data_IF_081150316879
#
_entry.id   IF_081150316879
#
_cell.length_a   1.000
_cell.length_b   1.000
_cell.length_c   1.000
_cell.angle_alpha   90.00
_cell.angle_beta   90.00
_cell.angle_gamma   90.00
#
_symmetry.space_group_name_H-M   'P 1'
#
loop_
_entity.id
_entity.type
_entity.pdbx_description
1 polymer ?
#
# COMPACT_ATOMS: atom_id res chain seq x y z
N UNK A 1 28.45 47.69 28.58
CA UNK A 1 27.21 48.45 28.24
C UNK A 1 26.74 47.16 26.92
N UNK A 2 25.58 46.52 27.77
CA UNK A 2 25.32 44.90 27.17
C UNK A 2 24.87 44.33 25.58
N UNK A 3 25.60 43.27 25.60
CA UNK A 3 25.08 42.37 24.56
C UNK A 3 23.61 42.28 24.35
N UNK A 4 23.50 42.37 22.95
CA UNK A 4 22.58 41.86 22.09
C UNK A 4 22.25 41.04 20.99
N UNK A 5 23.51 39.97 21.20
CA UNK A 5 22.50 38.96 20.17
C UNK A 5 22.51 37.52 20.58
N UNK A 6 21.62 37.48 21.80
CA UNK A 6 21.21 36.61 22.12
C UNK A 6 20.12 36.03 21.02
N UNK A 7 20.41 35.36 19.97
CA UNK A 7 19.41 34.27 19.47
C UNK A 7 19.93 33.18 20.28
N UNK A 8 18.26 33.52 20.75
CA UNK A 8 17.60 32.22 21.87
C UNK A 8 18.11 31.20 20.93
N UNK A 9 18.40 30.28 22.27
CA UNK A 9 18.12 28.95 21.82
C UNK A 9 16.43 28.78 21.42
N UNK A 10 16.40 27.83 19.82
CA UNK A 10 15.50 27.76 19.34
C UNK A 10 14.39 26.89 20.57
N UNK A 11 13.85 26.89 20.88
CA UNK A 11 12.83 25.99 21.55
C UNK A 11 12.79 24.90 20.51
N UNK A 12 13.19 24.02 20.24
CA UNK A 12 13.38 22.66 20.08
C UNK A 12 11.80 21.66 20.43
N UNK A 13 10.94 22.04 19.41
CA UNK A 13 9.69 21.67 19.55
C UNK A 13 9.34 20.44 18.93
N UNK A 14 8.78 19.19 18.90
CA UNK A 14 8.56 18.07 18.42
C UNK A 14 6.99 17.89 18.85
N UNK A 15 6.44 17.39 17.50
CA UNK A 15 4.86 17.08 17.34
C UNK A 15 4.31 15.96 18.09
N UNK A 16 3.08 15.66 18.49
CA UNK A 16 2.35 14.56 19.12
C UNK A 16 2.78 13.57 18.96
N UNK A 17 3.23 13.10 18.04
CA UNK A 17 3.29 11.95 16.75
C UNK A 17 5.00 11.53 17.48
N UNK A 18 5.86 12.27 17.56
CA UNK A 18 7.14 12.38 17.44
C UNK A 18 7.69 12.42 19.22
N UNK A 19 6.40 12.94 20.15
CA UNK A 19 6.86 12.53 21.33
C UNK A 19 6.32 11.26 21.70
N UNK A 20 5.32 10.93 21.33
CA UNK A 20 4.80 9.58 21.67
C UNK A 20 5.60 8.59 21.30
N UNK A 21 6.08 8.65 19.86
CA UNK A 21 6.79 7.44 19.41
C UNK A 21 8.28 7.42 20.13
N UNK A 22 9.09 9.08 20.03
CA UNK A 22 10.16 8.77 20.85
C UNK A 22 10.84 8.82 22.06
N UNK A 23 9.13 9.16 22.38
CA UNK A 23 9.57 9.53 24.56
C UNK A 23 9.02 8.32 25.39
N UNK A 24 8.39 7.47 23.89
CA UNK A 24 7.92 6.59 25.26
C UNK A 24 6.39 6.96 26.29
N UNK A 25 6.26 7.99 25.51
CA UNK A 25 4.74 8.75 25.71
C UNK A 25 3.32 8.43 25.35
N UNK A 26 2.65 8.36 26.23
CA UNK A 26 0.98 8.03 26.10
C UNK A 26 0.73 9.41 25.48
N UNK A 27 -0.89 9.55 25.21
CA UNK A 27 -1.27 10.95 24.83
C UNK A 27 -2.22 11.47 26.41
N UNK A 28 -2.63 10.60 27.19
CA UNK A 28 -2.61 11.21 28.69
C UNK A 28 -1.63 12.24 29.10
N UNK A 29 0.11 11.17 28.83
CA UNK A 29 0.71 12.06 29.27
C UNK A 29 1.52 13.32 29.02
N UNK A 30 1.08 13.54 27.85
CA UNK A 30 0.98 14.98 27.15
C UNK A 30 0.08 15.91 27.32
N UNK A 31 -1.39 15.58 28.26
CA UNK A 31 -2.14 16.55 28.21
C UNK A 31 -2.07 17.47 29.25
N UNK A 32 -0.89 17.40 29.91
CA UNK A 32 -0.72 18.27 31.09
C UNK A 32 0.73 19.58 30.58
N UNK A 33 1.13 19.18 29.25
CA UNK A 33 1.88 20.06 29.03
C UNK A 33 1.68 21.26 28.00
N UNK A 34 2.53 22.31 27.60
CA UNK A 34 2.23 23.44 27.26
C UNK A 34 2.47 23.11 25.40
N UNK A 35 1.85 23.41 24.73
CA UNK A 35 2.18 23.27 23.36
C UNK A 35 1.42 24.05 22.77
N UNK A 36 1.92 24.21 21.49
CA UNK A 36 1.83 25.38 20.82
C UNK A 36 0.62 24.57 19.13
N UNK A 37 -0.20 25.16 18.48
CA UNK A 37 -1.04 24.93 17.51
C UNK A 37 -0.44 25.54 15.99
N UNK A 38 0.20 24.37 15.45
CA UNK A 38 0.66 24.85 14.01
C UNK A 38 -0.18 23.84 13.29
N UNK A 39 -0.55 25.03 12.02
CA UNK A 39 -1.43 24.21 10.59
C UNK A 39 -0.26 24.08 9.55
N UNK A 40 -1.05 22.81 9.33
CA UNK A 40 -0.08 21.96 8.24
C UNK A 40 -0.50 22.06 6.66
N UNK A 41 -0.18 21.75 5.76
CA UNK A 41 -0.43 21.30 4.67
C UNK A 41 -1.68 20.59 4.63
N UNK A 42 -2.60 20.63 3.81
CA UNK A 42 -4.15 20.05 4.14
C UNK A 42 -4.76 20.56 4.82
N UNK A 43 -4.96 22.05 5.56
CA UNK A 43 -5.64 22.52 6.39
C UNK A 43 -6.14 21.95 8.15
N UNK A 44 -4.90 20.67 7.47
CA UNK A 44 -4.84 19.78 9.68
C UNK A 44 -3.73 20.59 10.49
N UNK A 45 -4.46 20.41 11.55
CA UNK A 45 -3.80 21.01 12.90
C UNK A 45 -2.95 20.21 13.37
N UNK A 46 -1.54 20.33 14.36
CA UNK A 46 -0.72 20.17 14.84
C UNK A 46 -0.34 20.72 16.27
N UNK A 47 -0.25 19.88 17.44
CA UNK A 47 0.07 20.43 18.50
C UNK A 47 1.94 19.78 18.44
N UNK A 48 2.31 21.28 19.06
CA UNK A 48 3.98 21.05 19.21
C UNK A 48 4.07 21.11 19.97
N UNK A 49 4.38 20.41 21.45
CA UNK A 49 5.09 20.37 22.77
C UNK A 49 7.01 21.42 22.41
N UNK A 50 7.30 21.50 23.65
CA UNK A 50 8.69 21.44 24.27
C UNK A 50 9.45 20.42 24.18
N UNK A 51 10.72 20.30 23.48
CA UNK A 51 11.34 18.83 23.99
C UNK A 51 11.73 18.83 25.04
N UNK A 52 11.87 20.01 25.80
CA UNK A 52 12.75 19.55 27.23
C UNK A 52 11.79 19.02 28.12
N UNK A 53 10.44 19.72 27.81
CA UNK A 53 8.95 19.62 28.95
C UNK A 53 8.75 18.68 28.53
N UNK A 54 8.86 17.72 27.54
CA UNK A 54 8.44 16.09 26.63
C UNK A 54 9.70 15.17 27.65
N UNK A 55 10.88 15.63 27.39
CA UNK A 55 12.10 14.95 28.11
C UNK A 55 12.15 14.57 29.63
N UNK A 56 11.21 15.61 29.80
CA UNK A 56 11.38 15.47 31.33
C UNK A 56 9.92 14.89 32.24
N UNK A 57 9.35 14.99 31.37
CA UNK A 57 7.92 14.20 31.35
C UNK A 57 8.27 12.50 31.26
N UNK A 58 8.93 12.18 29.98
CA UNK A 58 9.32 10.58 29.93
C UNK A 58 10.21 10.43 31.34
N UNK A 59 11.27 11.38 31.48
CA UNK A 59 11.80 10.86 33.08
C UNK A 59 11.07 11.15 33.93
N UNK A 60 10.26 11.54 34.51
CA UNK A 60 9.06 11.39 35.68
C UNK A 60 8.20 10.34 35.56
N UNK A 61 7.52 9.99 34.25
CA UNK A 61 7.47 9.08 34.15
C UNK A 61 7.75 7.51 34.33
N UNK A 62 9.17 7.50 34.15
CA UNK A 62 9.97 6.29 34.16
C UNK A 62 10.49 6.40 35.42
N UNK A 63 10.42 7.80 36.34
CA UNK A 63 11.21 7.53 37.47
C UNK A 63 12.96 7.51 37.48
N UNK A 64 13.74 7.25 36.09
CA UNK A 64 14.76 8.00 35.77
C UNK A 64 15.33 7.92 34.16
N UNK A 65 16.10 8.70 33.88
CA UNK A 65 17.10 8.77 32.86
C UNK A 65 16.87 7.48 31.77
N UNK A 66 17.76 6.69 32.67
CA UNK A 66 18.08 5.33 32.39
C UNK A 66 17.44 4.12 32.25
N UNK A 67 15.66 4.13 33.18
CA UNK A 67 14.60 3.39 32.72
C UNK A 67 14.01 3.78 31.80
N UNK A 68 13.84 4.99 31.34
CA UNK A 68 13.76 5.87 29.92
C UNK A 68 14.02 4.78 28.78
N UNK A 69 14.99 5.14 28.79
CA UNK A 69 16.05 4.59 27.76
C UNK A 69 16.04 3.63 27.46
N UNK A 70 15.78 2.32 28.49
CA UNK A 70 15.47 1.08 28.23
C UNK A 70 13.84 0.79 27.84
N UNK A 71 13.16 1.57 28.39
CA UNK A 71 11.69 1.48 27.49
C UNK A 71 11.75 1.79 26.24
N UNK A 72 12.22 3.10 25.49
CA UNK A 72 12.61 3.62 24.29
C UNK A 72 13.18 2.62 23.31
N UNK A 73 14.42 1.59 23.97
CA UNK A 73 14.99 0.66 23.50
C UNK A 73 13.74 -0.83 22.93
N UNK A 74 13.39 -0.79 24.24
CA UNK A 74 11.82 -2.15 24.47
C UNK A 74 11.26 -1.74 23.09
N UNK A 75 10.78 -0.19 23.20
CA UNK A 75 9.40 -0.39 22.20
C UNK A 75 10.06 -0.21 20.90
N UNK A 76 11.45 0.26 20.46
CA UNK A 76 11.94 0.10 18.85
C UNK A 76 12.46 -1.14 19.01
N UNK A 77 12.75 -2.14 19.78
CA UNK A 77 12.53 -3.89 19.63
C UNK A 77 11.20 -4.33 18.70
N UNK A 78 10.56 -3.76 19.57
CA UNK A 78 9.32 -4.48 19.16
C UNK A 78 8.41 -3.79 17.84
N UNK A 79 9.28 -2.77 17.42
CA UNK A 79 8.78 -1.83 16.26
C UNK A 79 9.54 -2.49 15.00
N UNK A 80 10.54 -2.86 15.39
CA UNK A 80 11.55 -3.81 14.58
C UNK A 80 11.12 -5.16 14.20
N UNK A 81 10.66 -5.99 15.31
CA UNK A 81 9.84 -7.14 15.46
C UNK A 81 8.44 -7.53 14.84
N UNK A 82 7.40 -6.01 14.17
CA UNK A 82 6.54 -5.83 13.81
C UNK A 82 6.96 -5.74 12.43
N UNK A 83 7.65 -4.76 12.12
CA UNK A 83 8.15 -4.74 10.89
C UNK A 83 8.80 -5.98 10.12
N UNK A 84 9.44 -6.52 10.58
CA UNK A 84 10.10 -8.36 10.52
C UNK A 84 8.59 -9.16 9.73
N UNK A 85 7.73 -8.87 10.65
CA UNK A 85 6.44 -9.75 10.68
C UNK A 85 6.00 -9.41 9.69
N UNK A 86 5.44 -7.73 9.39
CA UNK A 86 4.52 -7.31 7.69
C UNK A 86 5.75 -7.95 6.78
N UNK A 87 7.14 -8.00 6.48
CA UNK A 87 8.18 -8.21 5.40
C UNK A 87 7.71 -9.78 5.36
N UNK A 88 7.91 -10.81 6.28
CA UNK A 88 7.99 -12.16 6.22
C UNK A 88 6.44 -12.63 5.81
N UNK A 89 4.95 -12.10 6.22
CA UNK A 89 4.27 -11.82 5.62
C UNK A 89 3.83 -11.35 4.12
N UNK A 90 4.32 -10.44 3.78
CA UNK A 90 4.47 -10.01 2.48
C UNK A 90 5.00 -10.91 1.41
N UNK A 91 6.95 -11.41 1.85
CA UNK A 91 7.16 -12.38 1.06
C UNK A 91 6.48 -13.71 0.84
N UNK A 92 6.00 -14.23 1.61
CA UNK A 92 5.15 -15.30 2.24
C UNK A 92 4.18 -15.21 0.67
N UNK A 93 3.33 -14.23 0.93
CA UNK A 93 1.97 -13.83 -0.16
C UNK A 93 2.72 -13.95 -1.62
N UNK A 94 4.00 -13.39 -1.87
CA UNK A 94 4.80 -12.86 -2.86
C UNK A 94 5.22 -14.94 -3.47
N UNK A 95 5.53 -15.21 -2.81
CA UNK A 95 5.97 -16.76 -2.94
C UNK A 95 4.35 -17.58 -3.29
N UNK A 96 3.58 -17.57 -2.39
CA UNK A 96 2.53 -18.02 -2.91
C UNK A 96 1.73 -18.19 -4.23
N UNK A 97 2.11 -16.24 -4.80
CA UNK A 97 1.06 -16.36 -5.67
C UNK A 97 2.30 -16.48 -7.16
N UNK A 98 3.35 -16.42 -6.86
CA UNK A 98 4.71 -17.00 -7.56
C UNK A 98 4.00 -18.28 -8.18
N UNK A 99 4.02 -19.61 -6.90
CA UNK A 99 3.66 -20.96 -7.06
C UNK A 99 2.61 -20.55 -7.84
N UNK A 100 1.39 -20.22 -7.52
CA UNK A 100 0.13 -20.37 -8.15
C UNK A 100 0.40 -20.12 -9.60
N UNK A 101 0.90 -19.11 -10.14
CA UNK A 101 1.24 -18.79 -11.29
C UNK A 101 1.95 -19.97 -12.21
N UNK A 102 3.42 -20.72 -11.76
CA UNK A 102 3.77 -21.68 -12.18
C UNK A 102 2.87 -22.45 -12.27
N UNK A 103 2.00 -23.39 -11.13
CA UNK A 103 0.95 -24.31 -11.24
C UNK A 103 -0.31 -24.06 -12.40
N UNK A 104 -0.26 -23.08 -12.99
CA UNK A 104 -1.12 -22.41 -13.87
C UNK A 104 -0.38 -22.07 -15.40
N UNK A 105 0.56 -22.35 -15.43
CA UNK A 105 1.45 -22.98 -16.91
C UNK A 105 1.54 -21.22 -17.36
N UNK A 106 1.35 -19.90 -16.39
CA UNK A 106 1.73 -18.79 -16.90
C UNK A 106 3.28 -18.31 -16.78
N UNK A 107 3.74 -17.72 -17.95
CA UNK A 107 4.71 -17.54 -18.01
C UNK A 107 5.04 -15.69 -17.98
N UNK A 108 4.52 -15.60 -16.48
CA UNK A 108 4.74 -13.84 -15.91
C UNK A 108 5.84 -14.06 -14.80
N UNK A 109 6.65 -13.14 -15.36
CA UNK A 109 7.26 -12.88 -13.81
C UNK A 109 6.29 -11.86 -12.93
N UNK A 110 6.65 -12.35 -11.89
CA UNK A 110 6.54 -11.90 -10.31
C UNK A 110 6.29 -10.45 -10.58
N UNK A 111 7.36 -10.02 -11.04
CA UNK A 111 8.37 -8.31 -10.46
C UNK A 111 7.54 -7.59 -11.74
N UNK A 112 7.31 -8.28 -12.61
CA UNK A 112 6.60 -7.26 -13.54
C UNK A 112 5.30 -7.35 -13.40
N UNK A 113 4.47 -8.26 -12.48
CA UNK A 113 2.95 -8.51 -12.27
C UNK A 113 3.22 -7.17 -10.88
N UNK A 114 4.09 -6.54 -10.44
CA UNK A 114 4.19 -5.86 -9.43
C UNK A 114 3.06 -4.38 -9.49
N UNK A 115 3.51 -3.93 -10.95
CA UNK A 115 2.54 -2.72 -11.23
C UNK A 115 1.26 -2.59 -11.17
N UNK A 116 0.84 -3.89 -11.37
CA UNK A 116 -0.86 -3.75 -10.94
C UNK A 116 -1.40 -3.37 -9.43
N UNK A 117 -1.92 -2.82 -9.58
CA UNK A 117 -2.42 -2.02 -8.11
C UNK A 117 -3.25 -3.62 -7.52
N UNK A 118 -4.12 -4.30 -7.83
CA UNK A 118 -4.75 -5.30 -7.58
C UNK A 118 -3.67 -6.21 -6.74
N UNK A 119 -2.77 -6.56 -7.48
CA UNK A 119 -1.47 -7.61 -6.64
C UNK A 119 -0.37 -6.60 -5.72
N UNK A 120 -0.43 -5.32 -5.85
CA UNK A 120 0.05 -4.37 -5.10
C UNK A 120 -1.09 -4.96 -3.36
N UNK A 121 -2.35 -4.40 -4.15
CA UNK A 121 -3.14 -4.68 -2.73
C UNK A 121 -2.69 -6.07 -1.98
N UNK A 122 -3.22 -7.35 -2.98
CA UNK A 122 -3.13 -8.01 -2.35
C UNK A 122 -1.93 -8.76 -1.44
N UNK A 123 -0.82 -8.35 -1.96
CA UNK A 123 0.78 -8.74 -1.42
C UNK A 123 0.75 -7.77 -0.33
N UNK A 124 0.13 -6.29 -0.05
CA UNK A 124 0.25 -5.66 0.97
C UNK A 124 -0.94 -5.61 2.00
N UNK A 125 -1.83 -6.66 2.05
CA UNK A 125 -3.13 -6.71 2.68
C UNK A 125 -4.12 -5.42 3.04
N UNK A 126 -3.68 -4.59 1.75
CA UNK A 126 -4.35 -3.31 2.07
C UNK A 126 -6.08 -3.63 2.22
N UNK A 127 -6.67 -3.81 3.14
CA UNK A 127 -7.87 -3.88 3.02
C UNK A 127 -8.55 -5.43 2.88
N UNK A 128 -9.88 -5.63 3.71
CA UNK A 128 -10.93 -6.92 2.78
C UNK A 128 -10.93 -7.03 1.55
N UNK A 129 -9.76 -7.06 0.60
CA UNK A 129 -10.18 -6.98 -0.52
C UNK A 129 -10.39 -8.43 -1.18
N UNK A 130 -11.70 -8.59 -1.72
CA UNK A 130 -12.09 -9.40 -3.12
C UNK A 130 -10.97 -9.84 -3.82
N UNK A 131 -9.36 -9.89 -3.82
CA UNK A 131 -8.57 -10.20 -4.37
C UNK A 131 -7.50 -10.98 -3.97
N UNK A 132 -8.36 -12.20 -4.00
CA UNK A 132 -7.36 -13.73 -4.02
C UNK A 132 -6.52 -14.20 -4.91
N UNK A 133 -5.76 -14.75 -4.42
CA UNK A 133 -4.84 -15.40 -5.57
C UNK A 133 -5.80 -16.33 -6.70
N UNK A 134 -7.12 -16.73 -6.48
CA UNK A 134 -7.68 -17.55 -7.66
C UNK A 134 -8.40 -16.71 -8.65
N UNK A 135 -8.47 -15.29 -7.78
CA UNK A 135 -9.12 -13.91 -8.25
C UNK A 135 -7.72 -13.78 -9.69
N UNK A 136 -6.54 -13.37 -8.82
CA UNK A 136 -5.68 -13.10 -9.88
C UNK A 136 -5.23 -14.09 -10.99
N UNK A 137 -5.11 -15.05 -10.60
CA UNK A 137 -4.98 -16.36 -11.67
C UNK A 137 -5.64 -16.32 -12.68
N UNK A 138 -7.09 -16.29 -12.32
CA UNK A 138 -7.98 -16.07 -13.24
C UNK A 138 -8.22 -14.66 -14.02
N UNK A 139 -7.81 -13.67 -13.89
CA UNK A 139 -7.57 -12.20 -14.44
C UNK A 139 -5.73 -12.63 -15.17
N UNK A 140 -5.36 -13.03 -14.86
CA UNK A 140 -3.73 -13.54 -15.39
C UNK A 140 -4.06 -14.62 -17.27
N UNK A 141 -4.83 -15.64 -16.60
CA UNK A 141 -5.42 -16.44 -18.03
C UNK A 141 -6.15 -16.31 -18.56
N UNK A 142 -7.55 -15.11 -18.37
CA UNK A 142 -8.00 -14.17 -19.23
C UNK A 142 -6.85 -13.51 -19.99
N UNK A 143 -6.18 -12.56 -19.27
CA UNK A 143 -5.29 -11.64 -19.97
C UNK A 143 -4.16 -12.51 -21.41
N UNK A 144 -3.66 -13.64 -20.93
CA UNK A 144 -2.92 -14.68 -21.96
C UNK A 144 -3.88 -15.24 -22.71
N UNK A 145 -5.16 -15.49 -22.83
CA UNK A 145 -6.02 -15.81 -23.89
C UNK A 145 -6.35 -14.97 -24.67
N UNK A 146 -6.41 -13.40 -24.30
CA UNK A 146 -7.17 -12.44 -25.15
C UNK A 146 -6.04 -12.29 -25.77
N UNK A 147 -4.42 -11.83 -25.51
CA UNK A 147 -3.33 -11.50 -26.42
C UNK A 147 -3.24 -12.67 -27.24
N UNK A 148 -3.27 -14.12 -27.28
CA UNK A 148 -3.20 -15.25 -28.13
C UNK A 148 -3.59 -15.55 -29.06
N UNK A 149 -5.42 -15.04 -28.95
CA UNK A 149 -6.05 -15.77 -29.40
C UNK A 149 -7.62 -15.05 -30.06
N UNK A 150 -7.09 -13.58 -29.65
CA UNK A 150 -8.09 -12.51 -30.36
C UNK A 150 -6.81 -11.29 -30.45
N UNK A 151 -7.36 -10.47 -31.41
CA UNK A 151 -7.25 -8.98 -31.58
C UNK A 151 -6.93 -7.59 -30.28
N UNK A 152 -6.72 -8.51 -29.30
CA UNK A 152 -7.38 -7.70 -28.35
C UNK A 152 -6.54 -6.02 -28.29
N UNK A 153 -5.47 -6.09 -28.29
CA UNK A 153 -4.51 -4.71 -28.16
C UNK A 153 -4.58 -4.20 -29.45
N UNK A 154 -4.95 -4.32 -30.27
CA UNK A 154 -5.54 -3.54 -31.64
C UNK A 154 -6.82 -3.28 -31.43
N UNK A 155 -7.37 -3.72 -31.10
CA UNK A 155 -8.86 -3.54 -30.47
C UNK A 155 -8.61 -2.22 -29.66
N UNK A 156 -7.79 -2.58 -28.24
CA UNK A 156 -7.88 -1.45 -27.46
C UNK A 156 -7.51 -0.38 -27.92
N UNK A 157 -6.39 -0.43 -28.26
CA UNK A 157 -5.56 0.80 -29.04
C UNK A 157 -6.86 1.34 -29.97
N UNK A 158 -8.23 0.77 -30.75
CA UNK A 158 -8.82 1.67 -31.28
C UNK A 158 -9.67 2.48 -30.28
N UNK A 159 -10.00 1.57 -29.40
CA UNK A 159 -11.44 1.96 -28.65
C UNK A 159 -10.91 2.91 -27.63
N UNK A 160 -9.40 2.92 -27.45
CA UNK A 160 -9.10 4.03 -26.51
C UNK A 160 -8.91 4.94 -27.41
N UNK A 161 -8.89 5.26 -28.30
CA UNK A 161 -9.20 6.53 -29.65
C UNK A 161 -10.46 7.38 -30.02
N UNK A 162 -11.42 5.90 -29.96
CA UNK A 162 -12.62 6.31 -29.68
C UNK A 162 -13.38 6.65 -28.55
N UNK A 163 -13.16 6.49 -27.50
CA UNK A 163 -13.63 6.48 -26.61
C UNK A 163 -12.78 7.09 -25.17
N UNK A 164 -12.16 8.54 -25.91
CA UNK A 164 -11.63 9.03 -25.46
C UNK A 164 -11.54 9.69 -24.32
N UNK A 165 -13.12 10.06 -23.93
CA UNK A 165 -13.48 10.20 -22.30
C UNK A 165 -14.14 9.51 -21.67
N UNK A 166 -14.16 8.54 -21.53
CA UNK A 166 -14.21 7.52 -20.92
C UNK A 166 -13.35 7.28 -20.06
N UNK A 167 -13.39 6.40 -18.64
CA UNK A 167 -12.08 6.16 -17.86
C UNK A 167 -11.60 4.75 -18.81
N UNK A 168 -10.42 4.35 -18.35
CA UNK A 168 -9.94 3.15 -18.90
C UNK A 168 -10.38 1.84 -18.72
N UNK A 169 -10.96 1.63 -17.26
CA UNK A 169 -11.40 0.48 -16.71
C UNK A 169 -12.54 0.00 -17.79
N UNK A 170 -13.43 1.28 -18.21
CA UNK A 170 -14.45 0.99 -19.15
C UNK A 170 -14.27 0.52 -20.76
N UNK A 171 -13.63 1.08 -21.04
CA UNK A 171 -13.31 1.01 -22.50
C UNK A 171 -12.13 -0.33 -22.68
N UNK A 172 -11.63 -0.94 -21.49
CA UNK A 172 -10.70 -2.14 -21.40
C UNK A 172 -11.81 -3.19 -21.48
N UNK A 173 -12.66 -3.13 -20.48
CA UNK A 173 -14.00 -4.09 -20.57
C UNK A 173 -14.83 -4.38 -21.49
N UNK A 174 -15.31 -2.77 -22.23
CA UNK A 174 -16.12 -3.21 -23.22
C UNK A 174 -15.05 -3.66 -24.44
N UNK A 175 -13.81 -3.49 -24.61
CA UNK A 175 -12.92 -4.43 -25.50
C UNK A 175 -12.80 -5.92 -25.65
N UNK A 176 -12.69 -5.90 -24.08
CA UNK A 176 -12.96 -7.74 -23.88
C UNK A 176 -14.33 -8.41 -24.32
N UNK A 177 -15.45 -7.68 -24.08
CA UNK A 177 -16.72 -7.90 -24.77
C UNK A 177 -16.43 -8.17 -26.03
N UNK A 178 -16.34 -6.97 -27.12
CA UNK A 178 -16.15 -7.05 -28.16
C UNK A 178 -15.21 -7.84 -28.97
N UNK A 179 -14.10 -8.55 -28.02
CA UNK A 179 -13.48 -9.49 -28.73
C UNK A 179 -13.85 -10.33 -28.54
N UNK A 180 -14.37 -11.16 -27.27
CA UNK A 180 -14.93 -12.16 -26.58
C UNK A 180 -16.39 -12.45 -28.06
N UNK A 181 -16.91 -11.73 -27.98
CA UNK A 181 -18.11 -11.90 -29.11
C UNK A 181 -17.94 -12.44 -30.49
N UNK A 182 -16.84 -11.77 -30.82
CA UNK A 182 -15.93 -11.73 -32.72
C UNK A 182 -15.37 -13.11 -32.27
N UNK A 183 -14.40 -13.54 -31.34
CA UNK A 183 -14.04 -15.10 -31.08
C UNK A 183 -15.26 -16.26 -30.80
N UNK A 184 -15.88 -16.42 -30.34
CA UNK A 184 -17.04 -16.89 -29.69
C UNK A 184 -18.17 -17.28 -30.90
N UNK A 185 -18.65 -16.08 -32.24
CA UNK A 185 -18.98 -15.71 -32.74
C UNK A 185 -18.80 -16.35 -34.45
N UNK A 186 -16.94 -16.68 -34.15
CA UNK A 186 -16.36 -17.31 -35.26
C UNK A 186 -15.97 -18.85 -34.78
N UNK A 187 -16.27 -19.80 -33.91
CA UNK A 187 -15.67 -20.48 -33.38
C UNK A 187 -17.02 -21.22 -33.12
N UNK A 188 -18.17 -20.96 -33.21
CA UNK A 188 -19.55 -21.61 -32.29
C UNK A 188 -19.85 -22.81 -33.12
N UNK A 189 -19.02 -23.23 -34.15
CA UNK A 189 -19.25 -24.98 -34.30
C UNK A 189 -17.77 -25.71 -33.59
N UNK A 190 -17.08 -24.76 -32.72
CA UNK A 190 -15.88 -25.88 -32.58
C UNK A 190 -16.10 -25.82 -30.75
N UNK A 191 -16.55 -26.81 -30.60
CA UNK A 191 -16.48 -27.60 -29.15
C UNK A 191 -15.36 -27.30 -27.95
N UNK A 192 -14.28 -27.24 -28.54
CA UNK A 192 -13.24 -27.22 -28.45
C UNK A 192 -12.99 -25.57 -27.53
N UNK A 193 -12.96 -24.65 -28.96
CA UNK A 193 -12.74 -23.52 -28.37
C UNK A 193 -13.48 -22.48 -27.29
N UNK A 194 -14.55 -22.98 -26.84
CA UNK A 194 -15.56 -22.68 -26.08
C UNK A 194 -15.33 -23.08 -24.39
N UNK A 195 -14.37 -24.19 -24.29
CA UNK A 195 -13.96 -24.42 -22.80
C UNK A 195 -12.56 -24.14 -22.43
N UNK A 196 -11.90 -23.37 -23.43
CA UNK A 196 -10.63 -22.55 -23.42
C UNK A 196 -11.38 -21.46 -22.64
N UNK A 197 -12.14 -20.16 -22.07
CA UNK A 197 -12.36 -19.26 -21.85
C UNK A 197 -12.22 -19.44 -20.13
N UNK A 198 -11.56 -19.45 -19.83
CA UNK A 198 -11.52 -19.21 -18.14
C UNK A 198 -12.44 -17.39 -17.78
N UNK A 199 -13.62 -18.08 -17.69
CA UNK A 199 -14.36 -16.82 -17.04
C UNK A 199 -14.71 -16.80 -15.62
N UNK A 200 -13.82 -15.21 -15.69
CA UNK A 200 -13.95 -14.96 -13.92
C UNK A 200 -15.22 -14.61 -13.96
N UNK A 201 -16.44 -14.75 -13.34
CA UNK A 201 -17.87 -14.32 -13.01
C UNK A 201 -17.35 -14.18 -11.46
#
# INVERSE_FOLDING_TARGET
MTNKYNKKEDDKRVTKTIATQSYALNDTDLENLEYKIKRLYGGRYCKLYKLDEVELCAINKYGSKEKYEDEVKKRNIMKNERLICKQTEYNKRKNNLKDAIEESNLNYDINDLLEYKFIDNYLNNREKTKYDIRYIINILKQNKFLLTHTNFEKSLALNLKKHKYYDFEYVYQKTIDEVMNRYISKNKNNKEAIVKIPISL
#
